data_IF_863875932161
#
_entry.id   IF_863875932161
#
_cell.length_a   1.000
_cell.length_b   1.000
_cell.length_c   1.000
_cell.angle_alpha   90.00
_cell.angle_beta   90.00
_cell.angle_gamma   90.00
#
_symmetry.space_group_name_H-M   'P 1'
#
loop_
_entity.id
_entity.type
_entity.pdbx_description
1 polymer ?
#
# COMPACT_ATOMS: atom_id res chain seq x y z
N UNK A 1 -6.91 3.28 -17.96
CA UNK A 1 -5.94 4.42 -18.14
C UNK A 1 -5.04 5.37 -16.86
N UNK A 2 -3.72 4.94 -16.89
CA UNK A 2 -2.96 5.72 -16.59
C UNK A 2 -2.89 5.24 -14.51
N UNK A 3 -3.70 4.99 -14.04
CA UNK A 3 -4.36 5.33 -11.71
C UNK A 3 -2.76 4.71 -11.59
N UNK A 4 -2.37 3.82 -11.88
CA UNK A 4 -1.33 2.76 -11.55
C UNK A 4 -0.14 3.73 -11.50
N UNK A 5 0.31 4.73 -12.96
CA UNK A 5 1.34 5.22 -12.96
C UNK A 5 1.45 6.97 -12.01
N UNK A 6 0.20 7.75 -12.03
CA UNK A 6 -0.01 8.63 -11.18
C UNK A 6 0.42 8.16 -9.62
N UNK A 7 -0.47 7.47 -8.94
CA UNK A 7 -0.32 7.16 -7.37
C UNK A 7 1.34 6.78 -7.28
N UNK A 8 1.74 5.66 -8.33
CA UNK A 8 3.70 5.62 -8.33
C UNK A 8 4.35 6.66 -8.07
N UNK A 9 4.37 7.06 -9.13
CA UNK A 9 4.91 8.18 -9.49
C UNK A 9 5.07 10.11 -8.23
N UNK A 10 3.43 9.91 -7.93
CA UNK A 10 3.04 10.93 -7.23
C UNK A 10 3.91 10.48 -5.52
N UNK A 11 3.76 9.12 -5.25
CA UNK A 11 4.26 8.65 -4.06
C UNK A 11 6.08 9.00 -4.18
N UNK A 12 6.53 8.00 -4.90
CA UNK A 12 8.11 8.01 -5.14
C UNK A 12 8.67 9.80 -5.24
N UNK A 13 8.01 10.68 -5.76
CA UNK A 13 8.66 12.12 -5.84
C UNK A 13 8.45 12.67 -4.41
N UNK A 14 7.42 12.22 -3.51
CA UNK A 14 7.21 12.71 -2.30
C UNK A 14 7.85 11.57 -1.14
N UNK A 15 8.47 10.99 -1.47
CA UNK A 15 9.42 9.36 -0.45
C UNK A 15 10.20 10.03 -0.13
N UNK A 16 10.31 10.45 1.52
CA UNK A 16 11.75 10.85 1.91
C UNK A 16 12.04 9.11 2.88
N UNK A 17 12.84 8.66 1.69
CA UNK A 17 13.12 7.09 2.59
C UNK A 17 13.87 7.33 3.71
N UNK A 18 13.33 6.43 5.35
CA UNK A 18 14.38 6.50 6.45
C UNK A 18 14.42 5.19 6.34
N UNK A 19 15.86 4.53 6.59
CA UNK A 19 16.16 3.46 6.57
C UNK A 19 15.30 2.48 7.81
N UNK A 20 15.19 1.77 7.82
CA UNK A 20 13.95 0.67 8.76
C UNK A 20 12.66 1.49 8.69
N UNK A 21 12.28 2.03 8.15
CA UNK A 21 10.90 3.03 8.57
C UNK A 21 9.95 2.60 7.02
N UNK A 22 8.41 1.84 7.12
CA UNK A 22 7.52 2.20 6.14
C UNK A 22 6.91 3.42 5.89
N UNK A 23 7.77 3.99 4.60
CA UNK A 23 6.62 5.34 4.78
C UNK A 23 5.64 4.87 3.60
N UNK A 24 5.42 4.15 2.36
CA UNK A 24 4.09 4.31 1.50
C UNK A 24 3.31 3.13 1.78
N UNK A 25 2.61 2.41 1.74
CA UNK A 25 1.56 1.46 1.55
C UNK A 25 0.47 1.74 0.86
N UNK A 26 0.57 0.28 -0.39
CA UNK A 26 -0.52 -0.09 -1.45
C UNK A 26 -1.47 -0.92 -0.93
N UNK A 27 -2.63 -0.76 -1.22
CA UNK A 27 -3.58 -2.18 -0.72
C UNK A 27 -4.31 -2.50 -2.14
N UNK A 28 -4.53 -3.34 -2.47
CA UNK A 28 -5.48 -4.08 -3.71
C UNK A 28 -5.87 -4.81 -3.22
N UNK A 29 -7.00 -5.34 -4.69
CA UNK A 29 -7.86 -6.16 -4.09
C UNK A 29 -7.40 -8.08 -4.64
N UNK A 30 -6.51 -8.34 -5.26
CA UNK A 30 -5.82 -9.03 -6.03
C UNK A 30 -4.36 -9.06 -5.85
N UNK A 31 -3.79 -10.59 -5.93
CA UNK A 31 -2.38 -10.78 -5.71
C UNK A 31 -1.62 -10.57 -7.04
N UNK A 32 -2.40 -10.94 -8.10
CA UNK A 32 -1.56 -10.64 -9.56
C UNK A 32 -1.37 -8.89 -9.53
N UNK A 33 -2.43 -7.88 -9.14
CA UNK A 33 -2.64 -6.75 -9.02
C UNK A 33 -1.06 -6.16 -8.19
N UNK A 34 -0.87 -6.71 -6.95
CA UNK A 34 -0.06 -6.18 -5.68
C UNK A 34 1.26 -6.64 -6.69
N UNK A 35 1.71 -7.41 -7.29
CA UNK A 35 2.89 -7.93 -8.15
C UNK A 35 2.79 -6.86 -9.09
N UNK A 36 1.79 -6.37 -10.02
CA UNK A 36 2.17 -5.45 -11.39
C UNK A 36 2.42 -3.96 -10.92
N UNK A 37 1.54 -3.68 -9.91
CA UNK A 37 2.04 -2.52 -8.88
C UNK A 37 2.85 -2.29 -8.10
N UNK A 38 3.71 -3.20 -7.70
CA UNK A 38 5.43 -3.05 -7.79
C UNK A 38 6.26 -3.63 -8.55
N UNK A 39 5.79 -4.12 -9.43
CA UNK A 39 6.07 -3.84 -10.73
C UNK A 39 6.69 -2.29 -11.25
N UNK A 40 5.83 -1.80 -11.51
CA UNK A 40 5.97 -0.29 -11.34
C UNK A 40 6.54 0.26 -10.40
N UNK A 41 6.15 0.13 -9.28
CA UNK A 41 7.29 1.16 -8.41
C UNK A 41 8.56 0.91 -8.92
N UNK A 42 9.22 -0.96 -8.54
CA UNK A 42 10.71 -0.67 -9.15
C UNK A 42 10.99 -0.22 -10.70
N UNK A 43 10.19 0.02 -11.63
CA UNK A 43 10.55 0.48 -12.83
C UNK A 43 10.79 2.06 -12.63
N UNK A 44 9.50 2.85 -12.00
CA UNK A 44 10.12 3.90 -11.75
C UNK A 44 11.19 4.08 -10.70
N UNK A 45 11.05 3.93 -9.88
CA UNK A 45 11.65 4.06 -8.49
C UNK A 45 13.50 3.45 -9.31
N UNK A 46 13.96 3.00 -9.99
CA UNK A 46 15.69 2.96 -10.74
C UNK A 46 16.07 4.12 -11.08
N UNK A 47 15.08 5.50 -11.62
CA UNK A 47 15.58 6.49 -11.65
C UNK A 47 15.38 7.66 -11.10
N UNK A 48 14.34 7.67 -10.20
CA UNK A 48 14.02 8.47 -9.07
C UNK A 48 14.64 8.45 -7.82
N UNK A 49 14.68 7.11 -6.95
CA UNK A 49 14.75 7.57 -5.55
C UNK A 49 15.77 5.77 -5.36
N UNK A 50 16.04 5.83 -4.24
CA UNK A 50 17.10 4.77 -3.28
C UNK A 50 16.04 4.26 -2.00
N UNK A 51 14.58 3.93 -2.98
CA UNK A 51 13.65 3.35 -1.80
C UNK A 51 13.53 1.87 -1.92
N UNK A 52 13.94 1.11 -1.25
CA UNK A 52 13.32 0.00 -0.75
C UNK A 52 12.08 -0.24 -1.14
N UNK A 53 11.52 -1.28 -2.21
CA UNK A 53 10.30 -1.14 -2.57
C UNK A 53 10.02 -2.66 -2.32
N UNK A 54 8.95 -3.68 -1.90
CA UNK A 54 8.66 -5.24 -1.43
C UNK A 54 7.01 -5.28 -2.11
N UNK A 55 7.02 -6.44 -1.64
CA UNK A 55 5.72 -7.16 -2.33
C UNK A 55 5.27 -7.99 -1.10
N UNK A 56 4.37 -8.12 -0.23
CA UNK A 56 3.77 -9.13 0.60
C UNK A 56 3.35 -9.98 0.04
N UNK A 57 3.43 -10.74 -0.73
CA UNK A 57 2.77 -12.18 -0.47
C UNK A 57 3.32 -13.46 -0.35
N UNK A 58 4.62 -13.42 -0.40
CA UNK A 58 5.36 -14.82 -0.28
C UNK A 58 6.26 -15.12 0.87
N UNK A 59 6.92 -13.87 1.53
CA UNK A 59 8.14 -14.33 2.30
C UNK A 59 7.67 -13.75 3.66
N UNK A 60 7.70 -14.12 4.88
CA UNK A 60 7.55 -13.77 6.17
C UNK A 60 9.11 -13.29 6.73
N UNK A 61 10.39 -13.83 6.09
CA UNK A 61 11.62 -13.60 6.32
C UNK A 61 12.20 -12.29 5.47
N UNK A 62 11.33 -11.80 4.42
CA UNK A 62 11.97 -10.71 3.96
C UNK A 62 12.15 -9.51 4.69
N UNK A 63 10.96 -9.30 5.55
CA UNK A 63 11.04 -8.59 6.69
C UNK A 63 11.93 -8.55 8.19
N UNK A 64 12.58 -9.63 8.00
CA UNK A 64 13.90 -9.29 9.11
C UNK A 64 15.39 -9.34 8.57
N UNK A 65 15.25 -9.44 7.36
CA UNK A 65 16.80 -8.67 6.43
C UNK A 65 16.23 -7.26 5.97
N UNK A 66 15.22 -7.26 4.85
CA UNK A 66 15.23 -5.49 4.40
C UNK A 66 13.73 -5.41 5.12
N UNK A 67 13.70 -3.96 5.80
CA UNK A 67 12.62 -3.59 5.74
C UNK A 67 12.52 -2.33 4.45
N UNK A 68 11.56 -2.90 3.76
CA UNK A 68 10.80 -1.60 2.82
C UNK A 68 10.49 -0.68 3.21
N UNK A 69 10.67 0.66 2.04
CA UNK A 69 10.05 1.66 2.22
C UNK A 69 8.91 1.73 1.59
N UNK A 70 8.00 1.16 0.74
CA UNK A 70 7.31 0.85 0.25
C UNK A 70 6.83 -0.45 -0.06
N UNK A 71 5.23 -0.51 0.16
CA UNK A 71 4.85 -1.88 0.35
C UNK A 71 3.84 -2.13 -0.67
N UNK A 72 3.68 -2.91 -1.04
CA UNK A 72 2.23 -3.33 -1.90
C UNK A 72 2.07 -4.38 -1.44
N UNK A 73 0.14 -5.11 -1.16
CA UNK A 73 -0.47 -6.30 -0.63
C UNK A 73 -2.14 -6.38 -1.10
N UNK A 74 -2.37 -7.30 -0.84
CA UNK A 74 -3.75 -7.77 -0.30
C UNK A 74 -3.40 -7.09 1.57
N UNK A 75 -5.20 -6.70 1.09
CA UNK A 75 -5.74 -6.62 3.08
C UNK A 75 -5.21 -7.69 4.02
N UNK A 76 -5.99 -8.65 4.30
CA UNK A 76 -5.42 -9.56 4.77
C UNK A 76 -4.35 -9.99 4.92
N UNK A 77 -3.59 -9.93 4.30
CA UNK A 77 -2.17 -10.13 4.14
C UNK A 77 -1.08 -9.01 5.13
N UNK A 78 -1.61 -7.71 4.65
CA UNK A 78 -0.87 -6.58 5.06
C UNK A 78 -1.46 -7.03 7.02
N UNK A 79 -2.19 -6.96 7.20
CA UNK A 79 -2.97 -6.77 8.38
C UNK A 79 -2.60 -7.72 9.48
N UNK A 80 -2.55 -9.15 8.96
CA UNK A 80 -1.72 -10.59 9.51
C UNK A 80 -0.42 -9.88 9.72
N UNK A 81 0.59 -9.39 9.44
CA UNK A 81 2.17 -8.33 8.93
C UNK A 81 1.91 -7.75 10.39
N UNK A 82 1.21 -6.58 10.47
CA UNK A 82 0.34 -5.78 11.11
C UNK A 82 0.20 -6.33 12.99
N UNK A 83 -0.34 -7.36 12.98
CA UNK A 83 -0.88 -7.71 13.88
C UNK A 83 0.14 -8.78 14.67
N UNK A 84 0.95 -9.08 13.78
CA UNK A 84 2.27 -10.25 14.46
C UNK A 84 3.65 -9.68 14.95
N UNK A 85 3.23 -8.04 14.42
CA UNK A 85 4.49 -7.11 14.76
C UNK A 85 5.61 -6.82 13.59
N UNK A 86 5.45 -7.50 12.89
CA UNK A 86 6.04 -8.02 11.76
C UNK A 86 6.51 -6.76 10.51
N UNK A 87 5.60 -6.06 10.67
CA UNK A 87 5.27 -4.67 9.65
C UNK A 87 4.68 -3.57 11.21
N UNK A 88 5.46 -2.64 10.92
CA UNK A 88 5.36 -1.72 11.44
C UNK A 88 4.81 -0.60 10.50
N UNK A 89 3.16 -0.25 11.14
CA UNK A 89 2.63 1.32 10.67
C UNK A 89 2.65 2.69 10.48
N UNK A 90 3.78 2.88 12.14
CA UNK A 90 3.22 3.84 12.64
C UNK A 90 4.19 5.22 11.71
N UNK A 91 4.49 4.79 10.67
CA UNK A 91 5.71 6.09 10.29
C UNK A 91 4.66 6.11 8.69
N UNK A 92 3.44 5.74 8.36
CA UNK A 92 2.97 5.65 7.14
C UNK A 92 2.91 6.80 6.59
N UNK A 93 3.12 7.76 5.70
CA UNK A 93 2.88 8.97 5.13
C UNK A 93 2.04 9.14 4.08
N UNK A 94 1.73 7.23 3.13
CA UNK A 94 0.98 7.66 2.11
C UNK A 94 0.39 6.57 2.30
N UNK A 95 -0.88 6.41 2.14
CA UNK A 95 -2.30 5.42 2.34
C UNK A 95 -2.85 5.18 0.95
N UNK A 96 -2.40 4.32 0.02
CA UNK A 96 -3.63 4.02 -1.40
C UNK A 96 -4.38 2.68 -1.27
N UNK A 97 -5.04 2.63 -2.23
CA UNK A 97 -5.71 1.93 -2.23
C UNK A 97 -6.22 1.73 -3.05
N UNK A 98 -5.92 0.78 -4.32
CA UNK A 98 -6.18 0.50 -5.80
C UNK A 98 -7.58 -0.56 -5.97
N UNK A 99 -8.73 -0.29 -7.36
CA UNK A 99 -9.44 -0.75 -6.77
C UNK A 99 -10.08 -1.16 -5.63
N UNK A 100 -10.71 0.20 -5.27
CA UNK A 100 -10.82 0.24 -4.12
C UNK A 100 -12.45 0.23 -3.65
N UNK A 101 -12.79 0.14 -4.61
CA UNK A 101 -14.64 -0.82 -4.87
C UNK A 101 -14.59 -1.74 -4.44
N UNK A 102 -14.12 -2.81 -5.09
CA UNK A 102 -13.67 -4.18 -4.93
C UNK A 102 -13.26 -4.62 -3.29
N UNK A 103 -12.75 -4.02 -2.78
CA UNK A 103 -11.79 -4.06 -1.90
C UNK A 103 -13.02 -3.52 -0.77
N UNK A 104 -14.08 -2.71 -0.42
CA UNK A 104 -14.77 -2.05 0.20
C UNK A 104 -16.31 -2.45 0.43
N UNK A 105 -16.36 -2.75 -1.05
CA UNK A 105 -17.72 -3.58 -1.02
C UNK A 105 -17.59 -5.33 -0.59
N UNK A 106 -16.37 -6.17 -0.12
CA UNK A 106 -16.53 -7.26 0.71
C UNK A 106 -16.44 -6.67 2.35
N UNK A 107 -17.53 -7.00 3.23
CA UNK A 107 -17.61 -6.62 4.45
C UNK A 107 -16.20 -6.84 5.19
N UNK A 108 -15.80 -8.18 4.65
CA UNK A 108 -14.40 -8.63 5.39
C UNK A 108 -12.94 -7.56 4.89
N UNK A 109 -12.86 -7.61 3.87
CA UNK A 109 -11.73 -6.92 3.51
C UNK A 109 -11.89 -5.30 3.51
N UNK A 110 -13.48 -4.80 3.79
CA UNK A 110 -13.87 -3.21 4.17
C UNK A 110 -12.58 -3.44 5.87
N UNK A 111 -13.49 -4.26 6.95
CA UNK A 111 -12.58 -4.44 8.16
C UNK A 111 -11.07 -4.19 8.44
N UNK A 112 -10.75 -5.14 7.02
CA UNK A 112 -9.34 -5.51 7.35
C UNK A 112 -8.44 -3.93 6.61
N UNK A 113 -8.97 -3.22 6.00
CA UNK A 113 -8.62 -2.10 5.19
C UNK A 113 -8.65 -0.90 6.30
N UNK A 114 -10.04 -1.14 7.24
CA UNK A 114 -10.33 0.04 8.35
C UNK A 114 -9.29 -0.06 9.39
N UNK A 115 -8.73 -1.54 9.84
CA UNK A 115 -8.02 -1.91 10.99
C UNK A 115 -6.64 -1.15 10.79
N UNK A 116 -5.91 -1.61 9.17
CA UNK A 116 -5.07 -1.00 8.75
C UNK A 116 -5.04 0.35 9.06
N UNK A 117 -5.79 1.08 8.75
CA UNK A 117 -6.01 2.92 8.34
C UNK A 117 -5.69 3.07 10.36
N UNK A 118 -6.90 2.51 11.02
CA UNK A 118 -6.58 3.28 12.52
C UNK A 118 -4.83 2.49 13.02
N UNK A 119 -4.13 1.88 12.44
CA UNK A 119 -2.99 1.11 12.95
C UNK A 119 -1.94 2.54 12.17
N UNK A 120 -2.60 3.75 11.50
CA UNK A 120 -1.30 4.14 10.93
C UNK A 120 -1.44 5.89 11.37
N UNK A 121 -0.43 7.16 11.07
CA UNK A 121 -0.89 7.90 11.57
C UNK A 121 -2.16 8.70 11.15
N UNK A 122 -2.17 9.93 11.52
CA UNK A 122 -3.64 10.72 11.29
C UNK A 122 -3.23 11.61 10.17
N UNK A 123 -2.30 12.44 10.18
CA UNK A 123 -1.84 12.93 9.23
C UNK A 123 -0.79 12.20 8.27
N UNK A 124 -1.46 12.10 7.05
CA UNK A 124 -1.31 11.71 5.84
C UNK A 124 -1.98 11.71 4.29
N UNK A 125 -0.80 11.46 3.28
CA UNK A 125 -1.62 11.29 2.45
C UNK A 125 -2.35 10.26 1.87
N UNK A 126 -3.71 10.20 1.73
CA UNK A 126 -4.86 9.56 1.18
C UNK A 126 -5.19 9.16 -0.13
N UNK A 127 -4.89 8.02 -0.69
CA UNK A 127 -5.48 8.08 -2.16
C UNK A 127 -6.40 6.79 -2.45
N UNK A 128 -7.44 7.02 -3.05
CA UNK A 128 -8.25 6.03 -3.52
C UNK A 128 -8.50 5.75 -5.34
N UNK A 129 -8.26 4.72 -5.99
CA UNK A 129 -8.70 4.85 -6.82
C UNK A 129 -9.63 3.54 -7.21
N UNK A 130 -10.36 3.77 -8.07
CA UNK A 130 -10.92 2.71 -8.73
C UNK A 130 -11.87 3.12 -10.38
N UNK A 131 -12.16 2.05 -11.01
CA UNK A 131 -12.59 1.79 -12.31
C UNK A 131 -13.93 2.74 -12.27
N UNK A 132 -14.83 1.79 -11.31
CA UNK A 132 -16.23 2.32 -10.98
C UNK A 132 -16.25 2.58 -9.05
N UNK A 133 -17.22 3.88 -9.11
CA UNK A 133 -17.35 4.27 -7.92
C UNK A 133 -18.70 4.35 -7.84
N UNK A 134 -19.72 3.55 -6.86
CA UNK A 134 -21.13 3.80 -6.49
C UNK A 134 -21.30 4.56 -5.60
N UNK A 135 -22.40 5.23 -5.41
CA UNK A 135 -22.36 6.35 -4.41
C UNK A 135 -22.85 6.18 -3.11
N UNK A 136 -22.18 4.48 -2.88
CA UNK A 136 -22.43 4.27 -1.23
C UNK A 136 -20.52 4.39 -0.92
N UNK A 137 -19.41 4.30 -2.13
CA UNK A 137 -17.95 4.26 -1.96
C UNK A 137 -17.53 5.92 -2.08
N UNK A 138 -18.15 6.69 -2.64
CA UNK A 138 -17.67 7.87 -2.29
C UNK A 138 -17.66 8.38 -0.80
N UNK A 139 -16.16 9.05 -0.28
CA UNK A 139 -16.60 10.33 0.45
C UNK A 139 -17.50 11.04 0.76
N UNK A 140 -18.22 11.32 2.04
CA UNK A 140 -18.68 12.61 1.60
C UNK A 140 -18.07 13.71 1.87
#
# INVERSE_FOLDING_TARGET
>A
MGKTAAFVLSTLQQIEPIAGQLAARVLCHTRLLAYQICHEFKRFNAYLTDAKVAIFYVHKDLLKNERPHIVVGTPGRILALARDKNLALKNVRHFILDECDKMLESLDMRRDVQDIFKMTPHDKQVMMFSATLSKEICPV
#
